data_IF_076675878099
#
_entry.id   IF_076675878099
#
_cell.length_a   1.000
_cell.length_b   1.000
_cell.length_c   1.000
_cell.angle_alpha   90.00
_cell.angle_beta   90.00
_cell.angle_gamma   90.00
#
_symmetry.space_group_name_H-M   'P 1'
#
loop_
_entity.id
_entity.type
_entity.pdbx_description
1 polymer ?
#
# COMPACT_ATOMS: atom_id res chain seq x y z
N UNK A 1 11.27 -17.12 -31.88
CA UNK A 1 11.40 -16.10 -31.18
C UNK A 1 11.93 -16.54 -29.48
N UNK A 2 13.66 -16.18 -29.22
CA UNK A 2 13.39 -16.42 -28.01
C UNK A 2 13.09 -14.98 -26.88
N UNK A 3 12.29 -15.35 -25.96
CA UNK A 3 11.46 -13.64 -25.47
C UNK A 3 12.48 -13.22 -24.28
N UNK A 4 13.62 -14.12 -23.71
CA UNK A 4 13.80 -14.45 -22.96
C UNK A 4 14.78 -13.25 -23.04
N UNK A 5 15.94 -13.13 -24.20
CA UNK A 5 16.83 -11.99 -24.36
C UNK A 5 16.43 -10.43 -24.28
N UNK A 6 15.12 -10.11 -23.92
CA UNK A 6 14.67 -9.27 -23.79
C UNK A 6 14.34 -8.68 -22.94
N UNK A 7 14.32 -9.43 -21.50
CA UNK A 7 14.20 -9.21 -19.94
C UNK A 7 14.92 -8.53 -19.48
N UNK A 8 16.49 -8.31 -19.78
CA UNK A 8 17.24 -7.83 -19.23
C UNK A 8 17.47 -5.98 -19.84
N UNK A 9 17.01 -5.99 -20.86
CA UNK A 9 16.21 -5.02 -21.77
C UNK A 9 15.22 -3.74 -21.21
N UNK A 10 14.16 -4.79 -20.77
CA UNK A 10 12.87 -4.17 -20.74
C UNK A 10 12.68 -4.01 -18.89
N UNK A 11 14.02 -4.94 -18.09
CA UNK A 11 14.05 -4.43 -16.72
C UNK A 11 14.95 -2.70 -16.68
N UNK A 12 15.50 -2.57 -17.48
CA UNK A 12 16.19 -1.17 -17.83
C UNK A 12 15.06 -0.07 -18.29
N UNK A 13 14.63 -0.40 -19.47
CA UNK A 13 13.53 0.36 -19.60
C UNK A 13 12.21 0.84 -18.74
N UNK A 14 12.12 -0.50 -17.93
CA UNK A 14 10.93 0.08 -16.03
C UNK A 14 11.83 0.81 -15.44
N UNK A 15 13.28 0.88 -15.55
CA UNK A 15 13.86 1.80 -14.49
C UNK A 15 14.00 2.99 -14.88
N UNK A 16 14.59 3.15 -16.00
CA UNK A 16 14.41 4.54 -16.93
C UNK A 16 13.96 5.59 -17.35
N UNK A 17 12.55 4.64 -18.17
CA UNK A 17 11.53 5.18 -18.47
C UNK A 17 10.09 5.26 -18.04
N UNK A 18 9.96 4.08 -16.95
CA UNK A 18 8.71 4.11 -16.83
C UNK A 18 8.85 4.25 -15.07
N UNK A 19 9.85 4.73 -14.63
CA UNK A 19 10.79 5.01 -13.17
C UNK A 19 9.81 4.20 -12.50
N UNK A 20 9.67 2.97 -12.05
CA UNK A 20 9.30 2.00 -11.43
C UNK A 20 10.29 1.81 -10.35
N UNK A 21 9.46 1.44 -9.17
CA UNK A 21 10.40 0.87 -8.08
C UNK A 21 10.78 -0.31 -8.48
N UNK A 22 12.56 -0.38 -7.60
CA UNK A 22 12.73 -1.71 -8.11
C UNK A 22 11.79 -3.24 -7.51
N UNK A 23 10.87 -3.06 -6.58
CA UNK A 23 9.68 -3.77 -5.61
C UNK A 23 8.70 -4.09 -7.21
N UNK A 24 8.70 -3.01 -7.82
CA UNK A 24 8.11 -3.34 -8.63
C UNK A 24 8.44 -3.98 -10.26
N UNK A 25 9.87 -3.51 -10.42
CA UNK A 25 10.34 -4.32 -11.20
C UNK A 25 10.45 -5.61 -11.05
N UNK A 26 11.24 -6.19 -9.88
CA UNK A 26 11.01 -7.61 -9.51
C UNK A 26 9.46 -8.02 -9.65
N UNK A 27 8.57 -7.72 -9.51
CA UNK A 27 7.38 -8.33 -9.36
C UNK A 27 7.09 -8.65 -11.11
N UNK A 28 7.51 -7.53 -12.00
CA UNK A 28 6.69 -7.67 -13.18
C UNK A 28 7.86 -8.83 -13.47
N UNK A 29 9.21 -8.78 -13.48
CA UNK A 29 10.44 -10.06 -13.80
C UNK A 29 9.81 -11.36 -13.39
N UNK A 30 9.34 -11.38 -11.95
CA UNK A 30 8.93 -12.95 -11.31
C UNK A 30 7.50 -12.81 -12.67
N UNK A 31 6.40 -12.45 -12.71
CA UNK A 31 5.13 -12.71 -13.58
C UNK A 31 5.67 -13.17 -15.06
N UNK A 32 6.81 -12.13 -15.51
CA UNK A 32 7.33 -12.47 -16.79
C UNK A 32 7.80 -14.10 -17.18
N UNK A 33 8.84 -14.41 -15.76
CA UNK A 33 8.93 -15.92 -15.86
C UNK A 33 8.29 -16.61 -16.14
N UNK A 34 7.26 -16.65 -15.16
CA UNK A 34 6.19 -17.70 -15.35
C UNK A 34 5.52 -17.72 -16.74
N UNK A 35 5.09 -16.97 -16.98
CA UNK A 35 4.65 -16.47 -18.88
C UNK A 35 5.68 -17.25 -19.25
N UNK A 36 7.14 -17.00 -18.90
CA UNK A 36 8.18 -17.21 -19.94
C UNK A 36 8.44 -19.61 -20.01
N UNK A 37 8.12 -19.78 -18.79
CA UNK A 37 7.85 -21.19 -18.68
C UNK A 37 6.61 -21.74 -19.05
N UNK A 38 5.50 -20.96 -19.19
CA UNK A 38 4.42 -21.36 -19.83
C UNK A 38 4.48 -21.50 -21.60
N UNK A 39 5.60 -20.51 -22.20
CA UNK A 39 5.33 -20.06 -23.37
C UNK A 39 5.68 -21.56 -24.39
N UNK A 40 5.11 -22.02 -25.42
CA UNK A 40 5.22 -23.16 -25.90
C UNK A 40 5.76 -22.14 -27.47
N UNK A 41 7.33 -22.37 -27.83
CA UNK A 41 7.79 -22.09 -29.38
C UNK A 41 7.25 -21.99 -30.66
N UNK A 42 6.47 -23.93 -29.95
CA UNK A 42 5.73 -24.03 -31.98
C UNK A 42 4.41 -23.58 -31.81
N UNK A 43 4.03 -22.78 -31.08
CA UNK A 43 3.01 -21.86 -31.18
C UNK A 43 2.93 -20.57 -31.34
N UNK A 44 1.91 -19.79 -32.18
CA UNK A 44 2.05 -18.28 -31.70
C UNK A 44 1.74 -17.58 -30.93
N UNK A 45 2.30 -16.69 -30.54
CA UNK A 45 2.05 -15.51 -29.59
C UNK A 45 0.65 -15.26 -29.11
N UNK A 46 -0.11 -14.68 -29.47
CA UNK A 46 -1.25 -14.23 -29.45
C UNK A 46 -2.19 -15.88 -28.54
N UNK A 47 -1.70 -17.25 -29.00
CA UNK A 47 -2.82 -18.35 -28.50
C UNK A 47 -1.74 -18.75 -27.20
N UNK A 48 -0.45 -18.34 -27.29
CA UNK A 48 -0.21 -18.50 -26.05
C UNK A 48 -0.60 -17.84 -24.71
N UNK A 49 -0.22 -16.59 -25.09
CA UNK A 49 -1.03 -15.31 -24.38
C UNK A 49 -1.95 -15.71 -23.58
N UNK A 50 -3.37 -16.28 -24.40
CA UNK A 50 -4.64 -16.83 -24.85
C UNK A 50 -4.71 -18.08 -23.27
N UNK A 51 -4.12 -19.00 -23.45
CA UNK A 51 -3.80 -20.30 -23.03
C UNK A 51 -3.05 -19.57 -21.13
N UNK A 52 -2.60 -19.11 -21.56
CA UNK A 52 -2.10 -18.40 -20.22
C UNK A 52 -2.81 -17.72 -19.44
N UNK A 53 -3.46 -16.77 -20.03
CA UNK A 53 -4.76 -16.34 -18.99
C UNK A 53 -5.48 -17.60 -18.94
N UNK A 54 -6.07 -18.08 -19.84
CA UNK A 54 -6.90 -19.14 -19.11
C UNK A 54 -6.45 -19.80 -18.46
N UNK A 55 -5.22 -20.56 -18.08
CA UNK A 55 -4.70 -21.01 -17.08
C UNK A 55 -4.73 -20.33 -15.82
N UNK A 56 -4.55 -19.00 -15.57
CA UNK A 56 -4.36 -18.35 -14.23
C UNK A 56 -6.03 -18.18 -13.92
N UNK A 57 -6.53 -18.16 -14.86
CA UNK A 57 -8.02 -18.15 -14.43
C UNK A 57 -8.84 -19.38 -13.84
N UNK A 58 -8.11 -20.27 -14.41
CA UNK A 58 -8.41 -22.11 -13.93
C UNK A 58 -7.88 -22.02 -12.56
N UNK A 59 -6.61 -21.59 -12.05
CA UNK A 59 -6.32 -22.09 -11.06
C UNK A 59 -6.60 -20.83 -9.60
N UNK A 60 -6.49 -21.23 -8.63
CA UNK A 60 -7.55 -20.60 -7.31
C UNK A 60 -6.67 -19.89 -7.21
N UNK A 61 -6.25 -18.48 -8.07
CA UNK A 61 -5.91 -17.60 -7.72
C UNK A 61 -6.71 -15.91 -7.78
N UNK A 62 -6.45 -15.37 -6.62
CA UNK A 62 -6.67 -13.81 -6.55
C UNK A 62 -6.88 -13.32 -7.86
N UNK A 63 -8.01 -12.35 -8.28
CA UNK A 63 -8.22 -11.91 -9.41
C UNK A 63 -7.33 -10.49 -9.43
N UNK A 64 -6.90 -9.81 -8.01
CA UNK A 64 -6.19 -9.51 -8.25
C UNK A 64 -4.15 -9.67 -8.61
N UNK A 65 -4.17 -10.38 -8.39
CA UNK A 65 -3.01 -11.17 -8.41
C UNK A 65 -2.79 -11.44 -10.07
N UNK A 66 -4.26 -12.05 -10.47
CA UNK A 66 -4.15 -12.29 -12.12
C UNK A 66 -4.01 -10.97 -12.58
N UNK A 67 -5.03 -9.58 -12.52
CA UNK A 67 -4.74 -8.86 -13.35
C UNK A 67 -3.54 -8.04 -12.93
N UNK A 68 -2.76 -8.45 -12.10
CA UNK A 68 -1.06 -7.66 -11.50
C UNK A 68 -0.09 -8.68 -12.77
N UNK A 69 -0.31 -9.81 -13.54
CA UNK A 69 0.02 -10.66 -13.80
C UNK A 69 0.17 -10.43 -15.69
N UNK A 70 -1.38 -10.14 -15.78
CA UNK A 70 -1.79 -9.68 -17.11
C UNK A 70 -0.84 -8.13 -17.56
N UNK A 71 -1.14 -7.18 -16.84
CA UNK A 71 -0.46 -6.03 -16.18
C UNK A 71 0.90 -5.92 -16.76
N UNK A 72 1.52 -6.79 -15.89
CA UNK A 72 3.32 -7.12 -16.31
C UNK A 72 3.05 -7.38 -17.92
N UNK A 73 2.54 -8.39 -18.16
CA UNK A 73 2.41 -9.27 -19.71
C UNK A 73 2.51 -8.26 -20.59
N UNK A 74 1.29 -7.44 -20.51
CA UNK A 74 0.99 -6.30 -21.43
C UNK A 74 1.55 -5.11 -21.41
N UNK A 75 2.52 -5.05 -20.39
CA UNK A 75 3.56 -3.65 -20.66
C UNK A 75 4.71 -4.59 -21.01
N UNK A 76 5.35 -5.38 -21.06
CA UNK A 76 6.61 -6.22 -22.33
C UNK A 76 5.94 -6.66 -23.33
N UNK A 77 4.52 -6.47 -23.88
CA UNK A 77 3.94 -6.95 -24.98
C UNK A 77 4.34 -5.69 -25.68
N UNK A 78 3.91 -4.54 -25.03
CA UNK A 78 3.76 -3.05 -25.59
C UNK A 78 4.87 -2.71 -26.05
N UNK A 79 6.13 -3.28 -25.10
CA UNK A 79 7.60 -2.69 -25.05
C UNK A 79 8.46 -3.51 -26.13
N UNK A 80 8.14 -4.53 -26.57
CA UNK A 80 8.51 -5.67 -28.08
C UNK A 80 7.73 -4.83 -28.79
N UNK A 81 6.67 -4.01 -28.79
CA UNK A 81 6.08 -3.86 -29.91
C UNK A 81 6.57 -2.32 -30.29
N UNK A 82 7.41 -1.70 -29.27
CA UNK A 82 8.05 -0.38 -29.08
C UNK A 82 9.04 -0.56 -29.93
N UNK A 83 9.91 -1.30 -29.78
CA UNK A 83 11.27 -1.80 -30.05
C UNK A 83 11.13 -2.22 -31.21
N UNK A 84 9.82 -2.95 -31.82
CA UNK A 84 9.29 -3.12 -33.32
C UNK A 84 9.95 -4.67 -33.56
N UNK A 85 10.12 -5.24 -32.59
CA UNK A 85 9.90 -7.11 -32.29
C UNK A 85 9.13 -8.03 -32.80
N UNK A 86 8.14 -7.13 -32.30
CA UNK A 86 7.27 -8.23 -33.10
C UNK A 86 5.93 -7.19 -33.07
N UNK A 87 5.04 -7.38 -34.49
CA UNK A 87 4.15 -6.36 -34.79
C UNK A 87 2.98 -6.57 -34.80
N UNK A 88 2.00 -7.63 -34.53
CA UNK A 88 1.16 -7.57 -34.35
C UNK A 88 0.62 -8.47 -32.84
N UNK A 89 -0.04 -7.27 -32.13
CA UNK A 89 -0.68 -8.59 -30.69
C UNK A 89 -2.20 -7.46 -30.76
N UNK A 90 -2.90 -8.55 -30.65
CA UNK A 90 -3.90 -8.37 -29.81
C UNK A 90 -4.25 -7.83 -28.64
N UNK A 91 -4.30 -6.47 -28.09
CA UNK A 91 -4.47 -6.48 -26.69
C UNK A 91 -6.04 -6.72 -26.37
N UNK A 92 -7.13 -6.80 -27.03
CA UNK A 92 -7.88 -7.33 -26.46
C UNK A 92 -8.28 -8.52 -25.72
N UNK A 93 -7.29 -9.07 -26.00
CA UNK A 93 -7.05 -10.25 -25.22
C UNK A 93 -7.39 -10.11 -23.67
N UNK A 94 -6.60 -8.57 -23.26
CA UNK A 94 -6.39 -8.50 -21.81
C UNK A 94 -7.08 -7.95 -21.25
N UNK A 95 -8.45 -8.50 -21.12
CA UNK A 95 -9.54 -8.19 -20.69
C UNK A 95 -9.39 -8.43 -19.03
N UNK A 96 -9.37 -6.74 -18.26
CA UNK A 96 -9.33 -7.46 -16.73
C UNK A 96 -10.53 -8.11 -15.86
N UNK A 97 -10.14 -8.67 -15.12
CA UNK A 97 -11.19 -9.80 -14.21
C UNK A 97 -11.80 -8.18 -13.54
N UNK A 98 -13.18 -7.79 -13.24
CA UNK A 98 -13.54 -7.12 -12.14
C UNK A 98 -13.05 -7.49 -10.99
N UNK A 99 -12.16 -6.91 -10.14
CA UNK A 99 -11.82 -6.65 -9.06
C UNK A 99 -13.22 -6.33 -8.34
N UNK A 100 -14.00 -7.06 -7.79
CA UNK A 100 -14.75 -6.03 -6.59
C UNK A 100 -13.85 -5.96 -5.68
N UNK A 101 -13.41 -4.50 -5.26
CA UNK A 101 -12.59 -3.75 -4.71
C UNK A 101 -13.27 -4.19 -3.30
N UNK A 102 -13.06 -4.97 -2.54
CA UNK A 102 -13.19 -4.94 -1.09
C UNK A 102 -13.05 -3.99 -0.07
N UNK A 103 -13.82 -3.20 -0.45
CA UNK A 103 -12.73 -2.28 0.49
C UNK A 103 -12.87 -2.16 1.56
N UNK A 104 -11.45 -2.28 2.27
CA UNK A 104 -10.89 -2.79 3.83
C UNK A 104 -11.77 -2.18 4.46
N UNK A 105 -12.60 -2.72 5.42
CA UNK A 105 -13.02 -2.15 6.95
C UNK A 105 -12.18 -1.64 7.63
N UNK A 106 -12.38 -0.12 7.20
CA UNK A 106 -11.90 1.00 8.71
C UNK A 106 -12.10 0.36 9.81
N UNK A 107 -11.23 0.48 10.71
CA UNK A 107 -11.68 -0.49 11.77
C UNK A 107 -11.73 0.75 12.66
N UNK A 108 -12.96 0.82 13.85
CA UNK A 108 -13.47 2.00 14.48
C UNK A 108 -12.04 2.46 15.61
N UNK A 109 -12.29 3.51 16.66
CA UNK A 109 -11.44 4.39 17.19
C UNK A 109 -11.32 3.37 18.23
N UNK A 110 -12.59 2.95 18.97
CA UNK A 110 -12.70 2.22 20.01
C UNK A 110 -11.94 0.44 19.47
N UNK A 111 -12.25 -0.18 18.42
CA UNK A 111 -11.56 -1.09 17.92
C UNK A 111 -9.37 -1.31 18.10
N UNK A 112 -9.86 0.01 17.68
CA UNK A 112 -8.11 0.36 17.55
C UNK A 112 -7.52 0.50 19.10
N UNK A 113 -8.63 1.16 19.61
CA UNK A 113 -7.78 0.98 21.15
C UNK A 113 -7.81 -0.26 21.63
N UNK A 114 -8.88 -0.98 21.73
CA UNK A 114 -8.63 -2.56 22.33
C UNK A 114 -7.70 -2.79 21.58
N UNK A 115 -7.38 -2.59 20.50
CA UNK A 115 -6.06 -3.90 19.87
C UNK A 115 -4.80 -3.35 20.35
N UNK A 116 -4.54 -2.24 20.76
CA UNK A 116 -3.75 -1.38 21.42
C UNK A 116 -3.63 -1.76 23.08
N UNK A 117 -4.38 -2.16 23.64
CA UNK A 117 -4.41 -2.66 24.85
C UNK A 117 -4.34 -4.15 24.69
N UNK A 118 -4.37 -4.82 24.13
CA UNK A 118 -4.50 -6.47 24.26
C UNK A 118 -3.10 -6.71 23.41
N UNK A 119 -2.88 -5.91 22.47
CA UNK A 119 -1.01 -5.49 21.94
C UNK A 119 -0.12 -5.26 23.41
N UNK A 120 -0.76 -4.50 24.25
CA UNK A 120 0.13 -4.00 25.28
C UNK A 120 0.34 -5.13 26.46
N UNK A 121 -0.69 -6.12 26.82
CA UNK A 121 -1.07 -6.77 27.33
C UNK A 121 0.13 -8.46 26.89
N UNK A 122 0.27 -8.24 25.73
CA UNK A 122 0.56 -9.42 25.28
C UNK A 122 2.33 -9.70 25.71
N UNK A 123 2.92 -11.01 25.65
CA UNK A 123 3.99 -11.29 26.15
C UNK A 123 5.18 -11.25 24.87
N UNK A 124 4.75 -10.69 24.16
CA UNK A 124 5.77 -10.50 22.82
C UNK A 124 7.13 -10.00 22.95
N UNK A 125 8.08 -10.43 22.43
CA UNK A 125 9.43 -9.60 22.46
C UNK A 125 9.54 -8.66 21.44
N UNK A 126 9.78 -7.71 21.99
CA UNK A 126 9.87 -6.16 21.53
C UNK A 126 8.58 -5.50 21.41
N UNK A 127 7.50 -5.91 21.55
CA UNK A 127 6.11 -5.89 21.56
C UNK A 127 6.32 -4.00 21.56
N UNK A 128 6.37 -3.57 22.40
CA UNK A 128 6.98 -1.67 22.42
C UNK A 128 7.15 -1.33 21.26
N UNK A 129 7.94 -1.71 20.31
CA UNK A 129 8.75 -1.15 19.34
C UNK A 129 7.67 -1.53 18.13
N UNK A 130 7.02 -2.19 17.81
CA UNK A 130 6.39 -2.65 16.94
C UNK A 130 4.68 -1.87 17.47
N UNK A 131 4.43 -1.84 18.48
CA UNK A 131 3.39 -1.25 18.50
C UNK A 131 3.01 0.66 18.63
N UNK A 132 4.80 0.89 18.86
CA UNK A 132 5.14 2.32 18.28
C UNK A 132 5.10 2.59 17.15
N UNK A 133 5.45 1.92 16.35
CA UNK A 133 5.21 1.91 15.15
C UNK A 133 3.90 1.84 14.33
N UNK A 134 3.10 0.78 15.28
CA UNK A 134 1.53 0.43 14.71
C UNK A 134 1.10 2.11 14.90
N UNK A 135 1.25 2.86 16.12
CA UNK A 135 0.95 4.20 16.73
C UNK A 135 0.81 5.24 15.95
N UNK A 136 2.37 4.80 15.44
CA UNK A 136 3.04 6.66 14.64
C UNK A 136 1.97 6.19 13.24
N UNK A 137 1.87 5.30 12.22
CA UNK A 137 1.20 5.04 11.65
C UNK A 137 -0.47 5.18 11.74
N UNK A 138 -1.18 4.83 13.02
CA UNK A 138 -2.12 5.71 12.78
C UNK A 138 -2.65 7.01 13.45
N UNK A 139 -1.72 7.60 13.79
CA UNK A 139 -1.17 9.20 14.20
C UNK A 139 -1.06 10.24 13.03
N UNK A 140 -0.07 9.79 12.24
CA UNK A 140 0.44 10.41 11.01
C UNK A 140 -0.12 9.80 9.71
N UNK A 141 -0.82 9.00 9.66
CA UNK A 141 -1.11 8.15 8.32
C UNK A 141 0.51 7.75 7.46
N UNK A 142 1.25 8.04 7.63
CA UNK A 142 2.20 7.14 7.39
C UNK A 142 2.42 5.93 6.68
N UNK A 143 2.87 4.99 5.37
CA UNK A 143 3.26 3.87 5.10
C UNK A 143 4.06 3.35 6.39
N UNK A 144 3.84 1.99 6.01
CA UNK A 144 4.99 1.24 6.63
C UNK A 144 6.29 1.47 6.67
N UNK A 145 6.94 1.28 5.30
CA UNK A 145 7.96 1.07 4.78
C UNK A 145 8.54 3.15 4.94
N UNK A 146 7.69 3.58 4.98
CA UNK A 146 7.52 5.54 5.28
C UNK A 146 8.32 5.41 7.04
N UNK A 147 7.42 4.81 7.75
CA UNK A 147 7.71 4.89 9.14
C UNK A 147 9.05 4.14 9.46
N UNK A 148 9.71 2.83 8.72
CA UNK A 148 10.52 1.79 9.38
C UNK A 148 11.47 2.58 8.69
N UNK A 149 11.37 3.72 7.51
CA UNK A 149 12.55 4.50 6.68
C UNK A 149 13.37 5.75 7.43
N UNK A 150 12.23 6.01 8.91
CA UNK A 150 12.76 7.44 9.70
C UNK A 150 13.81 6.90 10.32
N UNK A 151 14.47 8.24 10.58
CA UNK A 151 15.83 8.68 11.47
C UNK A 151 15.50 9.60 12.31
N UNK A 152 16.21 9.88 13.52
CA UNK A 152 15.95 10.96 14.04
C UNK A 152 15.97 12.22 13.51
N UNK A 153 17.11 12.65 12.57
CA UNK A 153 17.65 13.69 11.89
C UNK A 153 15.93 13.87 11.10
N UNK A 154 14.83 13.25 10.89
CA UNK A 154 13.96 13.35 10.07
C UNK A 154 12.87 13.61 11.16
N UNK A 155 12.87 13.99 12.53
CA UNK A 155 12.00 14.03 13.47
C UNK A 155 12.19 15.54 14.04
N UNK A 156 11.35 16.61 13.86
CA UNK A 156 11.54 17.94 14.51
C UNK A 156 10.57 17.65 15.92
N UNK A 157 11.49 17.99 16.90
CA UNK A 157 10.49 18.02 18.05
C UNK A 157 9.50 19.35 18.59
N UNK A 158 10.78 20.44 17.74
CA UNK A 158 9.92 21.91 18.40
C UNK A 158 8.79 21.96 17.30
N UNK A 159 8.70 21.54 15.88
CA UNK A 159 7.47 21.83 15.59
C UNK A 159 6.53 20.37 15.49
N UNK A 160 6.83 19.63 16.12
CA UNK A 160 5.84 18.40 16.36
C UNK A 160 5.97 17.41 14.68
N UNK A 161 6.98 17.57 13.87
CA UNK A 161 6.91 17.06 12.70
C UNK A 161 7.76 16.33 12.02
N UNK A 162 7.52 15.38 11.10
CA UNK A 162 8.50 14.58 10.58
C UNK A 162 8.17 14.85 9.14
N UNK A 163 9.77 14.94 8.52
CA UNK A 163 9.78 15.05 7.15
C UNK A 163 9.84 13.65 6.58
N UNK A 164 9.17 13.48 5.40
CA UNK A 164 8.11 12.15 4.93
C UNK A 164 9.12 12.28 3.43
N UNK A 165 10.20 11.13 2.89
CA UNK A 165 10.33 11.10 1.70
C UNK A 165 9.35 10.23 1.06
N UNK A 166 8.62 10.80 0.15
CA UNK A 166 8.39 9.55 -0.74
C UNK A 166 8.59 9.30 -1.99
N UNK A 167 7.81 8.60 -2.71
CA UNK A 167 8.21 7.93 -4.40
C UNK A 167 8.51 9.13 -5.14
N UNK A 168 10.12 8.99 -5.60
CA UNK A 168 10.59 10.20 -6.77
C UNK A 168 10.75 11.45 -6.06
N UNK A 169 11.20 11.27 -4.57
CA UNK A 169 11.97 12.52 -3.94
C UNK A 169 11.07 13.44 -3.16
N UNK A 170 9.71 13.17 -3.34
CA UNK A 170 8.64 14.37 -3.34
C UNK A 170 8.68 14.00 -1.49
N UNK A 171 9.01 15.54 -1.04
CA UNK A 171 9.29 15.50 0.45
C UNK A 171 7.94 16.20 0.96
N UNK A 172 7.07 15.74 2.29
CA UNK A 172 6.32 16.47 2.50
C UNK A 172 6.23 16.18 4.03
N UNK A 173 5.89 17.07 4.92
CA UNK A 173 5.86 17.44 6.29
C UNK A 173 4.40 16.50 6.72
N UNK A 174 4.55 15.72 7.81
CA UNK A 174 3.59 14.96 8.93
C UNK A 174 3.41 15.26 10.01
N UNK A 175 2.57 15.49 10.43
CA UNK A 175 2.48 15.81 12.20
C UNK A 175 2.36 14.98 12.74
N UNK A 176 2.74 15.21 14.20
CA UNK A 176 2.59 14.57 15.72
C UNK A 176 1.42 15.00 16.63
N UNK A 177 0.79 14.37 17.60
CA UNK A 177 0.80 14.68 18.66
C UNK A 177 1.99 15.42 19.78
N UNK A 178 2.01 15.85 20.71
CA UNK A 178 2.85 16.64 21.17
C UNK A 178 3.03 15.30 22.51
N UNK A 179 2.46 14.66 22.99
CA UNK A 179 2.27 13.18 23.67
C UNK A 179 2.66 12.07 23.14
N UNK A 180 2.51 11.87 21.57
CA UNK A 180 3.51 10.71 21.43
C UNK A 180 4.92 11.52 20.85
N UNK A 181 4.94 12.55 20.83
CA UNK A 181 6.85 12.88 20.18
C UNK A 181 7.81 13.16 21.80
N UNK A 182 6.69 13.23 22.86
CA UNK A 182 7.49 13.04 23.67
C UNK A 182 7.93 11.50 23.72
N UNK A 183 6.77 10.65 24.06
CA UNK A 183 7.00 8.82 23.66
C UNK A 183 7.42 8.41 22.59
N UNK A 184 8.11 9.04 21.68
CA UNK A 184 9.50 9.01 20.82
C UNK A 184 10.28 9.31 21.03
N UNK A 185 10.62 10.46 21.73
CA UNK A 185 11.63 10.67 22.39
C UNK A 185 12.27 10.36 23.50
N UNK A 186 11.59 9.44 24.12
CA UNK A 186 12.08 9.16 25.81
C UNK A 186 12.98 7.87 25.04
N UNK A 187 12.36 7.09 23.56
CA UNK A 187 13.12 5.89 23.38
C UNK A 187 13.97 5.91 22.60
N UNK A 188 14.49 7.31 22.33
CA UNK A 188 15.50 7.73 21.75
C UNK A 188 17.13 7.14 22.38
N UNK A 189 17.61 6.66 21.48
CA UNK A 189 19.30 5.89 21.98
C UNK A 189 20.37 6.49 21.39
N UNK A 190 20.34 6.59 19.93
CA UNK A 190 21.14 7.09 19.04
C UNK A 190 20.04 8.00 18.14
N UNK A 191 21.23 8.39 16.99
CA UNK A 191 20.70 9.33 15.80
C UNK A 191 20.66 8.32 14.63
N UNK A 192 20.62 7.17 14.76
CA UNK A 192 20.22 6.09 13.63
C UNK A 192 19.30 5.92 13.25
N UNK A 193 18.51 5.24 12.86
CA UNK A 193 16.68 4.69 12.52
C UNK A 193 15.87 4.87 13.77
N UNK A 194 15.21 5.46 13.97
CA UNK A 194 13.81 5.76 14.85
C UNK A 194 13.59 4.20 14.98
N UNK A 195 13.35 3.13 14.49
CA UNK A 195 12.84 1.99 14.81
C UNK A 195 13.86 0.61 14.24
N UNK A 196 14.56 0.45 15.45
CA UNK A 196 15.77 -0.67 15.52
C UNK A 196 15.53 -1.41 16.49
N UNK A 197 15.89 -2.79 15.94
CA UNK A 197 16.26 -3.89 16.61
C UNK A 197 17.93 -4.18 16.85
N UNK A 198 18.55 -4.16 17.99
CA UNK A 198 20.50 -4.14 17.89
C UNK A 198 20.92 -3.22 16.82
N UNK A 199 20.41 -2.24 16.65
CA UNK A 199 21.17 -1.35 15.38
C UNK A 199 20.41 -2.53 14.07
N UNK A 200 19.58 -3.02 13.99
CA UNK A 200 19.20 -3.62 12.53
C UNK A 200 17.92 -2.91 12.07
N UNK A 201 17.51 -2.34 11.07
CA UNK A 201 16.46 -1.81 10.22
C UNK A 201 15.03 -2.93 10.61
N UNK A 202 13.96 -2.68 10.82
CA UNK A 202 13.09 -3.26 11.19
C UNK A 202 12.40 -3.94 10.14
N UNK A 203 12.36 -4.50 9.37
CA UNK A 203 11.39 -4.67 7.76
C UNK A 203 9.91 -5.01 7.85
N UNK A 204 9.29 -4.45 7.11
CA UNK A 204 7.65 -4.32 6.70
C UNK A 204 7.18 -5.91 6.82
N UNK A 205 7.88 -6.76 6.51
CA UNK A 205 7.31 -8.42 6.28
C UNK A 205 7.36 -8.62 8.30
N UNK A 206 8.32 -8.19 9.24
CA UNK A 206 8.54 -7.87 10.41
C UNK A 206 7.25 -7.49 11.65
N UNK A 207 6.67 -6.68 10.93
CA UNK A 207 5.52 -5.80 11.35
C UNK A 207 3.79 -6.91 10.78
N UNK A 208 4.33 -7.33 9.76
CA UNK A 208 3.03 -7.75 9.55
C UNK A 208 2.86 -9.16 9.88
N UNK A 209 4.02 -10.07 10.16
CA UNK A 209 4.27 -10.77 11.23
C UNK A 209 3.79 -11.14 12.60
N UNK A 210 4.38 -9.70 12.92
CA UNK A 210 3.79 -9.32 14.21
C UNK A 210 2.23 -9.44 14.69
N UNK A 211 1.59 -9.20 13.63
CA UNK A 211 -0.36 -8.92 13.33
C UNK A 211 -0.79 -10.42 13.44
N UNK A 212 -0.26 -10.81 12.74
CA UNK A 212 -0.38 -12.19 12.17
C UNK A 212 -0.51 -13.24 13.41
N UNK A 213 0.60 -12.92 14.32
CA UNK A 213 1.21 -13.85 15.27
C UNK A 213 0.13 -13.33 16.57
N UNK A 214 -0.41 -11.68 16.90
CA UNK A 214 -1.60 -11.48 17.47
C UNK A 214 -3.06 -12.16 17.52
N UNK A 215 -3.02 -12.20 16.04
CA UNK A 215 -4.07 -12.60 15.32
C UNK A 215 -4.25 -14.21 15.87
N UNK A 216 -3.35 -14.92 15.84
CA UNK A 216 -3.23 -16.41 15.64
C UNK A 216 -3.34 -16.66 17.34
N UNK A 217 -2.89 -15.89 18.35
CA UNK A 217 -3.02 -15.95 19.56
C UNK A 217 -4.04 -15.24 20.63
N UNK A 218 -5.55 -14.96 19.42
CA UNK A 218 -7.15 -14.72 19.34
C UNK A 218 -6.83 -13.13 20.46
N UNK A 219 -5.55 -12.30 20.33
CA UNK A 219 -5.42 -10.80 20.77
C UNK A 219 -6.34 -9.73 19.73
N UNK A 220 -6.59 -10.48 18.92
CA UNK A 220 -6.69 -9.18 18.03
C UNK A 220 -8.10 -10.48 17.32
N UNK A 221 -9.15 -10.07 16.95
CA UNK A 221 -10.71 -10.25 16.36
C UNK A 221 -10.31 -10.76 15.11
N UNK A 222 -9.42 -10.29 13.97
CA UNK A 222 -9.53 -10.19 12.79
C UNK A 222 -8.00 -10.16 11.98
N UNK A 223 -7.42 -10.60 11.26
CA UNK A 223 -6.42 -11.08 10.61
C UNK A 223 -6.56 -9.39 9.72
N UNK A 224 -5.53 -8.52 10.87
CA UNK A 224 -5.21 -7.70 9.85
C UNK A 224 -3.70 -7.03 9.49
N UNK A 225 -3.55 -6.27 8.35
CA UNK A 225 -2.28 -5.80 8.15
C UNK A 225 -1.69 -4.48 8.66
N UNK A 226 -0.40 -3.77 8.72
CA UNK A 226 -0.20 -2.42 8.94
C UNK A 226 -0.65 -1.64 8.19
N UNK A 227 -1.29 -1.88 6.87
CA UNK A 227 -1.71 -0.51 6.07
C UNK A 227 -3.34 -0.06 7.05
N UNK A 228 -4.33 -1.26 7.34
CA UNK A 228 -5.30 -0.72 8.48
C UNK A 228 -5.05 0.24 9.16
N UNK A 229 -4.02 0.69 9.77
CA UNK A 229 -3.66 1.91 10.80
C UNK A 229 -3.99 3.03 9.97
N UNK A 230 -3.02 2.98 8.80
CA UNK A 230 -3.05 4.59 8.06
C UNK A 230 -4.88 4.42 7.27
N UNK A 231 -5.32 3.37 6.74
CA UNK A 231 -7.08 3.30 6.81
C UNK A 231 -7.43 3.85 7.44
N UNK A 232 -6.98 3.38 9.10
CA UNK A 232 -8.35 4.28 10.10
C UNK A 232 -7.66 5.23 10.17
N UNK A 233 -6.45 5.96 10.23
CA UNK A 233 -6.31 7.21 10.33
C UNK A 233 -6.66 8.33 9.40
N UNK A 234 -6.79 7.60 8.10
CA UNK A 234 -7.75 8.51 7.13
C UNK A 234 -9.39 8.79 7.18
N UNK A 235 -10.18 7.34 7.69
CA UNK A 235 -11.74 7.46 7.89
C UNK A 235 -11.86 7.88 9.05
N UNK A 236 -10.56 7.89 10.46
CA UNK A 236 -11.46 9.01 11.71
C UNK A 236 -10.78 10.59 11.06
N UNK A 237 -9.66 10.69 10.38
CA UNK A 237 -9.84 12.24 9.94
C UNK A 237 -11.52 12.55 9.27
N UNK A 238 -11.86 11.87 8.28
CA UNK A 238 -13.23 12.21 7.65
C UNK A 238 -14.42 11.85 8.30
N UNK A 239 -14.30 11.21 9.56
CA UNK A 239 -15.74 11.23 10.54
C UNK A 239 -15.34 12.69 11.32
N UNK A 240 -14.54 12.97 11.44
CA UNK A 240 -14.24 14.68 12.18
C UNK A 240 -14.00 15.17 11.44
N UNK A 241 -14.89 15.38 10.11
CA UNK A 241 -15.35 16.15 9.42
C UNK A 241 -13.90 17.56 8.48
N UNK A 242 -12.75 16.49 8.16
CA UNK A 242 -11.54 16.94 8.02
C UNK A 242 -12.16 16.81 6.20
N UNK A 243 -11.52 17.83 6.10
CA UNK A 243 -11.51 18.08 4.08
C UNK A 243 -10.63 17.21 3.16
N UNK A 244 -11.45 16.44 2.67
CA UNK A 244 -10.35 14.87 2.09
C UNK A 244 -9.39 15.73 1.25
N UNK A 245 -9.40 16.82 0.81
CA UNK A 245 -8.22 17.52 -0.05
C UNK A 245 -7.07 16.98 0.99
N UNK A 246 -7.44 17.69 2.29
CA UNK A 246 -6.23 18.40 3.32
C UNK A 246 -5.58 16.36 3.48
N UNK A 247 -6.68 15.55 3.70
CA UNK A 247 -6.25 14.34 4.08
C UNK A 247 -5.42 13.71 2.95
N UNK A 248 -5.46 14.02 1.66
CA UNK A 248 -5.01 13.74 0.44
C UNK A 248 -3.51 13.79 0.39
N UNK A 249 -3.15 15.45 0.60
CA UNK A 249 -2.02 16.14 0.65
C UNK A 249 -1.25 15.35 1.81
N UNK A 250 -1.84 15.36 3.18
CA UNK A 250 -1.15 14.26 4.53
C UNK A 250 -0.78 13.05 3.92
N UNK A 251 -1.55 12.17 3.72
CA UNK A 251 -1.25 10.90 3.01
C UNK A 251 -0.07 10.94 1.67
N UNK A 252 -0.26 12.29 1.02
CA UNK A 252 1.07 11.83 -0.26
C UNK A 252 0.01 10.88 -1.13
N UNK A 253 -1.10 10.73 -1.39
CA UNK A 253 -1.41 10.26 -2.45
C UNK A 253 -1.20 10.97 -3.92
N UNK A 254 -0.54 10.36 -4.54
CA UNK A 254 -0.23 10.67 -6.29
C UNK A 254 -1.81 10.56 -7.13
N UNK A 255 -2.37 10.01 -6.79
CA UNK A 255 -3.78 9.80 -7.90
C UNK A 255 -5.10 9.51 -7.03
N UNK A 256 -6.21 10.04 -7.54
CA UNK A 256 -7.56 10.24 -7.23
C UNK A 256 -8.22 8.57 -6.75
N UNK A 257 -7.59 8.11 -8.03
CA UNK A 257 -8.19 6.70 -7.44
C UNK A 257 -8.10 6.06 -6.03
N UNK A 258 -6.72 6.29 -5.60
CA UNK A 258 -6.64 5.70 -3.94
C UNK A 258 -7.40 6.19 -3.42
N UNK A 259 -8.03 7.40 -3.79
CA UNK A 259 -9.14 8.46 -2.84
C UNK A 259 -10.85 7.69 -3.01
N UNK A 260 -10.96 7.14 -4.27
CA UNK A 260 -12.23 6.43 -4.27
C UNK A 260 -12.90 5.71 -3.06
N UNK A 261 -12.22 4.92 -2.88
CA UNK A 261 -12.13 4.08 -1.23
C UNK A 261 -12.87 5.54 0.37
N UNK A 262 -12.34 6.40 0.02
CA UNK A 262 -12.33 7.51 0.74
C UNK A 262 -14.30 8.06 0.45
N UNK A 263 -14.17 8.56 -1.02
CA UNK A 263 -15.54 9.18 -1.48
C UNK A 263 -16.69 8.43 -1.03
N UNK A 264 -16.60 6.93 -0.70
CA UNK A 264 -18.25 6.50 0.09
C UNK A 264 -18.26 6.93 1.07
N UNK A 265 -17.20 7.01 1.83
CA UNK A 265 -17.56 7.35 3.40
C UNK A 265 -17.68 8.82 3.30
N UNK A 266 -17.42 9.49 2.62
CA UNK A 266 -17.54 10.85 2.38
C UNK A 266 -19.15 11.57 1.79
N UNK A 267 -19.68 10.31 1.20
CA UNK A 267 -21.02 10.33 0.83
C UNK A 267 -22.26 9.64 1.68
N UNK A 268 -21.71 9.53 2.54
CA UNK A 268 -23.09 8.83 3.53
C UNK A 268 -22.71 10.24 4.81
N UNK A 269 -21.69 10.85 4.70
CA UNK A 269 -20.94 12.05 5.80
C UNK A 269 -21.96 13.68 4.93
N UNK A 270 -21.91 13.52 3.92
CA UNK A 270 -22.81 14.40 2.79
C UNK A 270 -24.19 13.92 2.56
N UNK A 271 -24.43 13.16 3.02
CA UNK A 271 -26.01 12.93 2.83
C UNK A 271 -26.38 13.30 4.54
N UNK A 272 -25.89 13.86 5.66
CA UNK A 272 -25.57 14.02 6.85
C UNK A 272 -25.69 15.34 7.26
N UNK A 273 -23.99 16.23 6.29
CA UNK A 273 -24.39 17.12 6.35
C UNK A 273 -25.62 18.14 5.47
N UNK A 274 -25.93 17.64 4.61
CA UNK A 274 -27.24 17.88 3.96
C UNK A 274 -28.34 18.06 4.94
N UNK A 275 -28.58 16.69 5.28
CA UNK A 275 -29.68 17.10 6.69
C UNK A 275 -29.51 17.84 7.61
N UNK A 276 -28.65 18.19 8.00
CA UNK A 276 -27.98 18.86 8.90
C UNK A 276 -27.92 20.50 8.68
N UNK A 277 -27.81 20.93 7.46
CA UNK A 277 -27.37 22.42 7.38
C UNK A 277 -28.20 22.93 6.01
N UNK A 278 -28.77 21.91 5.09
CA UNK A 278 -29.74 22.34 3.94
C UNK A 278 -30.69 23.45 4.72
N UNK A 279 -30.58 24.77 3.80
CA UNK A 279 -31.72 25.71 4.25
C UNK A 279 -33.33 25.58 4.53
N UNK A 280 -33.89 24.83 4.23
CA UNK A 280 -35.20 24.08 3.64
C UNK A 280 -35.59 22.97 4.57
N UNK A 281 -34.30 22.77 5.28
CA UNK A 281 -34.50 21.52 6.18
C UNK A 281 -35.77 21.55 7.53
N UNK A 282 -36.62 22.52 7.62
CA UNK A 282 -37.34 23.08 8.37
C UNK A 282 -38.50 23.55 8.17
N UNK A 283 -38.68 23.52 6.18
CA UNK A 283 -39.47 24.20 5.64
C UNK A 283 -40.47 23.09 4.98
N UNK A 284 -40.34 21.87 4.81
CA UNK A 284 -41.47 20.56 4.30
C UNK A 284 -41.37 19.86 5.68
#
# INVERSE_FOLDING_TARGET
MNLENFIDIFKEFLFSEKNLSQNSINNYLIDLKQFLIFFNKNENLNKNIEKYISSLRKNNISNSTINRKISSLKNFLKFLQSEKIIKNINLDIFESLNNSKKIPKAISKDEINKIFDSLNRSDFTNKNIYITILRLMYISGLRVSEALALRWSDLSKTDMAINVYGKGSKERKSYLTSEFTEVLYSQKKDDGFIFNIKGKKISVRSVNQFLDRAYRKGLIKYKISSHVFRHSFATSMLENDADIRHIQKLLGHSSISTTEIYTKVAKSLKKSVLDTYHPLKNKL
#
